data_IF_481684341905
#
_entry.id   IF_481684341905
#
_cell.length_a   1.000
_cell.length_b   1.000
_cell.length_c   1.000
_cell.angle_alpha   90.00
_cell.angle_beta   90.00
_cell.angle_gamma   90.00
#
_symmetry.space_group_name_H-M   'P 1'
#
loop_
_entity.id
_entity.type
_entity.pdbx_description
1 polymer ?
#
# COMPACT_ATOMS: atom_id res chain seq x y z
N UNK A 1 25.08 -26.41 -15.21
CA UNK A 1 24.13 -26.36 -14.91
C UNK A 1 24.57 -24.78 -15.02
N UNK A 2 23.70 -23.94 -15.96
CA UNK A 2 24.13 -22.69 -15.62
C UNK A 2 23.60 -21.47 -13.94
N UNK A 3 24.53 -21.44 -13.12
CA UNK A 3 23.96 -21.00 -11.92
C UNK A 3 22.81 -19.65 -12.27
N UNK A 4 22.10 -19.81 -12.03
CA UNK A 4 20.39 -18.84 -11.82
C UNK A 4 21.05 -17.44 -10.83
N UNK A 5 21.07 -16.62 -11.27
CA UNK A 5 21.60 -15.57 -9.88
C UNK A 5 20.85 -15.41 -9.37
N UNK A 6 20.77 -15.79 -7.82
CA UNK A 6 20.16 -15.26 -6.71
C UNK A 6 20.02 -13.79 -6.99
N UNK A 7 19.05 -13.57 -6.39
CA UNK A 7 19.03 -12.00 -5.74
C UNK A 7 19.87 -11.44 -4.83
N UNK A 8 20.80 -10.55 -4.38
CA UNK A 8 21.99 -10.54 -3.48
C UNK A 8 21.35 -10.92 -2.02
N UNK A 9 20.10 -11.12 -1.48
CA UNK A 9 19.86 -11.15 -0.83
C UNK A 9 18.56 -12.02 0.21
N UNK A 10 18.37 -13.24 -0.74
CA UNK A 10 18.05 -14.51 -0.55
C UNK A 10 19.42 -15.47 0.03
N UNK A 11 19.44 -16.23 0.87
CA UNK A 11 20.52 -17.26 0.71
C UNK A 11 20.07 -18.32 -0.20
N UNK A 12 21.22 -18.63 -0.67
CA UNK A 12 21.28 -19.58 -1.77
C UNK A 12 20.07 -20.74 -1.74
N UNK A 13 18.89 -20.66 -2.20
CA UNK A 13 18.35 -21.87 -2.14
C UNK A 13 18.95 -23.12 -1.67
N UNK A 14 18.10 -24.08 -0.37
CA UNK A 14 18.71 -25.20 0.39
C UNK A 14 18.00 -26.31 -0.32
N UNK A 15 18.74 -27.55 -0.38
CA UNK A 15 18.15 -28.82 -0.07
C UNK A 15 16.91 -29.16 1.20
N UNK A 16 15.48 -28.90 0.89
CA UNK A 16 14.93 -29.12 1.64
C UNK A 16 13.86 -27.71 1.68
N UNK A 17 14.48 -26.55 0.93
CA UNK A 17 13.46 -25.31 1.03
C UNK A 17 11.91 -25.90 0.10
N UNK A 18 11.13 -24.82 0.72
CA UNK A 18 9.78 -25.46 -0.64
C UNK A 18 9.71 -23.66 -1.73
N UNK A 19 9.90 -24.38 -3.05
CA UNK A 19 9.50 -23.35 -4.16
C UNK A 19 8.47 -23.47 -4.21
N UNK A 20 7.93 -22.11 -4.27
CA UNK A 20 6.52 -21.81 -4.97
C UNK A 20 7.00 -21.36 -6.52
N UNK A 21 6.39 -21.81 -7.11
CA UNK A 21 6.05 -21.89 -8.80
C UNK A 21 4.94 -20.96 -9.03
N UNK A 22 4.85 -19.27 -8.93
CA UNK A 22 3.55 -18.99 -9.52
C UNK A 22 3.60 -18.90 -10.79
N UNK A 23 2.71 -19.66 -11.96
CA UNK A 23 2.08 -19.56 -12.90
C UNK A 23 1.18 -18.35 -13.79
N UNK A 24 1.03 -17.65 -13.01
CA UNK A 24 -0.17 -16.48 -13.10
C UNK A 24 0.14 -15.34 -12.26
N UNK A 25 0.46 -14.29 -12.12
CA UNK A 25 0.57 -13.69 -11.61
C UNK A 25 -0.13 -12.22 -12.04
N UNK A 26 -1.38 -12.09 -11.25
CA UNK A 26 -2.37 -11.38 -11.56
C UNK A 26 -3.08 -12.00 -13.22
N UNK A 27 -4.57 -10.89 -13.40
CA UNK A 27 -5.21 -11.10 -14.37
C UNK A 27 -6.61 -11.55 -14.03
N UNK A 28 -6.70 -12.63 -13.68
CA UNK A 28 -8.09 -12.81 -12.74
C UNK A 28 -8.90 -12.60 -11.72
N UNK A 29 -10.44 -12.19 -11.03
CA UNK A 29 -11.11 -12.60 -9.57
C UNK A 29 -11.85 -12.76 -9.71
N UNK A 30 -11.81 -13.39 -8.62
CA UNK A 30 -12.98 -14.13 -7.94
C UNK A 30 -14.43 -13.44 -8.14
N UNK A 31 -14.48 -12.06 -7.41
CA UNK A 31 -15.74 -11.53 -7.76
C UNK A 31 -14.76 -10.12 -7.72
N UNK A 32 -15.43 -9.45 -9.07
CA UNK A 32 -15.19 -8.20 -10.08
C UNK A 32 -16.45 -7.34 -10.07
N UNK A 33 -16.65 -6.48 -9.14
CA UNK A 33 -17.59 -5.47 -8.51
C UNK A 33 -17.36 -4.01 -9.48
N UNK A 34 -18.17 -3.47 -10.74
CA UNK A 34 -18.00 -2.94 -11.43
C UNK A 34 -19.05 -2.01 -11.38
N UNK A 35 -19.07 -0.38 -11.34
CA UNK A 35 -19.99 0.14 -11.52
C UNK A 35 -21.63 0.04 -10.50
N UNK A 36 -21.39 -0.67 -9.17
CA UNK A 36 -22.06 -0.64 -8.38
C UNK A 36 -22.45 -0.38 -7.38
N UNK A 37 -23.21 -0.03 -6.39
CA UNK A 37 -23.88 0.91 -5.56
C UNK A 37 -24.51 0.00 -4.10
N UNK A 38 -24.02 -0.21 -3.08
CA UNK A 38 -24.60 -1.06 -1.64
C UNK A 38 -24.29 -2.34 -2.27
N UNK A 39 -23.17 -3.04 -2.09
CA UNK A 39 -22.84 -4.15 -2.44
C UNK A 39 -22.26 -4.92 -0.63
N UNK A 40 -22.63 -6.09 -0.49
CA UNK A 40 -22.97 -6.78 0.20
C UNK A 40 -21.81 -8.13 0.40
N UNK A 41 -20.73 -8.38 0.58
CA UNK A 41 -19.99 -9.55 0.99
C UNK A 41 -19.96 -10.28 2.65
N UNK A 42 -20.49 -11.49 2.74
CA UNK A 42 -20.86 -12.03 4.00
C UNK A 42 -19.86 -13.65 3.74
N UNK A 43 -19.71 -13.79 4.74
CA UNK A 43 -19.16 -15.46 5.28
C UNK A 43 -18.57 -16.30 4.13
N UNK A 44 -17.99 -15.07 2.77
CA UNK A 44 -17.61 -16.44 2.02
C UNK A 44 -16.12 -16.35 1.93
N UNK A 45 -15.77 -17.16 1.92
CA UNK A 45 -14.32 -18.32 1.62
C UNK A 45 -14.00 -18.71 0.20
N UNK A 46 -13.00 -18.15 0.10
CA UNK A 46 -11.68 -18.43 -1.06
C UNK A 46 -10.79 -19.10 -0.53
N UNK A 47 -10.44 -20.43 -1.25
CA UNK A 47 -9.13 -21.01 -0.73
C UNK A 47 -7.91 -20.89 -1.91
N UNK A 48 -8.69 -20.72 -3.09
CA UNK A 48 -7.34 -20.80 -4.12
C UNK A 48 -7.79 -19.98 -5.44
N UNK A 49 -6.99 -18.95 -5.67
CA UNK A 49 -7.78 -18.17 -7.09
C UNK A 49 -6.41 -17.80 -7.86
N UNK A 50 -6.23 -17.74 -9.29
CA UNK A 50 -5.03 -17.20 -10.14
C UNK A 50 -5.35 -15.60 -10.52
N UNK A 51 -5.14 -14.85 -9.17
CA UNK A 51 -5.66 -13.10 -9.18
C UNK A 51 -5.59 -13.46 -8.02
N UNK A 52 -6.58 -12.17 -8.23
CA UNK A 52 -7.31 -11.68 -6.64
C UNK A 52 -8.68 -11.95 -6.35
N UNK A 53 -8.63 -12.12 -5.03
CA UNK A 53 -9.74 -12.81 -4.10
C UNK A 53 -11.08 -11.58 -4.73
N UNK A 54 -11.43 -10.41 -4.60
CA UNK A 54 -11.89 -8.72 -4.56
C UNK A 54 -11.57 -8.18 -5.66
N UNK A 55 -12.05 -7.39 -6.42
CA UNK A 55 -12.04 -6.91 -7.29
C UNK A 55 -13.14 -5.25 -7.36
N UNK A 56 -12.53 -4.43 -6.89
CA UNK A 56 -13.98 -3.79 -7.11
C UNK A 56 -13.23 -2.17 -7.43
N UNK A 57 -13.64 -1.52 -8.91
CA UNK A 57 -14.01 -0.71 -9.46
C UNK A 57 -15.01 0.61 -9.94
N UNK A 58 -15.24 1.27 -9.83
CA UNK A 58 -16.22 2.31 -10.27
C UNK A 58 -17.50 2.24 -9.15
N UNK A 59 -17.31 1.83 -7.77
CA UNK A 59 -18.25 1.40 -7.14
C UNK A 59 -18.40 2.17 -5.67
N UNK A 60 -19.60 2.44 -4.76
CA UNK A 60 -19.55 2.93 -3.68
C UNK A 60 -20.98 2.13 -2.88
N UNK A 61 -20.39 2.37 -1.45
CA UNK A 61 -20.70 2.13 -0.35
C UNK A 61 -20.87 -0.14 -0.18
N UNK A 62 -19.50 -0.37 -0.21
CA UNK A 62 -19.21 -1.53 0.15
C UNK A 62 -19.32 -1.95 1.42
N UNK A 63 -19.64 -3.04 1.71
CA UNK A 63 -19.56 -3.66 3.26
C UNK A 63 -18.89 -5.56 2.88
N UNK A 64 -17.52 -5.78 3.00
CA UNK A 64 -17.07 -7.04 3.06
C UNK A 64 -17.11 -7.72 4.71
N UNK A 65 -17.72 -8.35 5.20
CA UNK A 65 -17.30 -9.15 6.76
C UNK A 65 -17.81 -10.49 6.56
N UNK A 66 -16.82 -10.68 7.58
CA UNK A 66 -16.69 -12.60 7.72
C UNK A 66 -15.71 -13.07 6.33
N UNK A 67 -15.59 -12.11 5.21
CA UNK A 67 -14.93 -12.69 4.35
C UNK A 67 -13.36 -13.69 4.52
N UNK A 68 -13.21 -14.77 3.98
CA UNK A 68 -11.73 -15.57 4.16
C UNK A 68 -11.22 -15.91 3.29
N UNK A 69 -10.21 -15.45 2.71
CA UNK A 69 -9.21 -16.23 1.67
C UNK A 69 -8.07 -16.52 2.47
N UNK A 70 -8.01 -17.82 2.19
CA UNK A 70 -7.52 -18.75 3.05
C UNK A 70 -6.79 -20.08 2.72
N UNK A 71 -5.77 -20.83 2.71
CA UNK A 71 -5.40 -22.01 2.07
C UNK A 71 -6.36 -23.28 2.28
N UNK A 72 -6.47 -23.91 1.26
CA UNK A 72 -7.43 -25.13 1.26
C UNK A 72 -7.06 -26.12 2.41
N UNK A 73 -7.31 -26.41 3.63
CA UNK A 73 -7.29 -27.49 4.83
C UNK A 73 -7.14 -28.68 4.25
N UNK A 74 -7.95 -29.12 3.22
CA UNK A 74 -8.15 -30.67 2.89
C UNK A 74 -7.04 -30.94 1.86
N UNK A 75 -6.38 -29.69 1.21
CA UNK A 75 -5.25 -30.11 -0.10
C UNK A 75 -4.51 -31.50 1.45
N UNK A 76 -4.66 -32.51 -0.07
CA UNK A 76 -3.63 -33.71 0.38
C UNK A 76 -2.24 -33.56 1.20
N UNK A 77 -1.68 -32.13 1.07
CA UNK A 77 0.09 -31.47 1.46
C UNK A 77 -0.46 -30.26 1.95
N UNK A 78 -1.10 -29.41 2.91
CA UNK A 78 -1.54 -28.45 3.12
C UNK A 78 0.03 -27.55 3.60
N UNK A 79 1.28 -28.28 3.79
CA UNK A 79 2.17 -27.62 3.89
C UNK A 79 2.97 -27.33 2.49
N UNK A 80 2.60 -27.88 1.37
CA UNK A 80 2.87 -27.67 0.31
C UNK A 80 2.36 -26.56 -0.36
N UNK A 81 1.11 -25.98 -0.39
CA UNK A 81 -0.17 -25.38 -1.01
C UNK A 81 -0.18 -24.05 0.32
N UNK A 82 0.70 -23.33 0.64
CA UNK A 82 1.08 -22.29 1.43
C UNK A 82 0.08 -20.85 0.89
N UNK A 83 -0.27 -20.89 -0.38
CA UNK A 83 -0.96 -19.90 -1.11
C UNK A 83 -2.05 -19.94 -0.95
N UNK A 84 -3.02 -18.80 -1.08
CA UNK A 84 -4.63 -19.15 -1.29
C UNK A 84 -4.59 -18.26 -2.62
N UNK A 85 -4.68 -16.74 -2.69
CA UNK A 85 -4.95 -16.10 -3.75
C UNK A 85 -3.19 -15.91 -4.40
N UNK A 86 -3.25 -15.92 -5.68
CA UNK A 86 -1.68 -15.81 -6.42
C UNK A 86 -1.17 -13.91 -6.32
N UNK A 87 -2.48 -13.17 -6.18
CA UNK A 87 -2.28 -11.93 -6.09
C UNK A 87 -3.35 -11.10 -4.52
N UNK A 88 -3.86 -10.30 -4.65
CA UNK A 88 -4.54 -9.60 -3.71
C UNK A 88 -5.68 -10.07 -3.19
N UNK A 89 -5.78 -10.17 -1.81
CA UNK A 89 -6.99 -10.94 -1.20
C UNK A 89 -8.16 -9.38 -1.60
N UNK A 90 -8.45 -8.62 -1.28
CA UNK A 90 -9.36 -7.26 -1.44
C UNK A 90 -8.55 -5.86 -2.10
N UNK A 91 -8.94 -5.54 -3.37
CA UNK A 91 -8.31 -4.64 -4.20
C UNK A 91 -9.15 -3.93 -4.71
N UNK A 92 -9.56 -2.81 -4.49
CA UNK A 92 -10.73 -1.52 -4.55
C UNK A 92 -9.60 -0.43 -5.21
N UNK A 93 -10.23 0.15 -6.44
CA UNK A 93 -9.86 1.13 -7.33
C UNK A 93 -10.51 2.15 -7.74
N UNK A 94 -10.22 3.16 -7.96
CA UNK A 94 -11.39 4.34 -8.51
C UNK A 94 -12.82 4.18 -8.45
N UNK A 95 -12.98 4.37 -6.54
CA UNK A 95 -14.48 3.96 -6.18
C UNK A 95 -14.45 4.73 -5.13
N UNK A 96 -15.84 5.09 -4.68
CA UNK A 96 -16.34 6.30 -3.56
C UNK A 96 -16.96 6.09 -2.57
N UNK A 97 -17.62 7.20 -1.79
CA UNK A 97 -18.35 6.26 -0.72
C UNK A 97 -17.84 6.09 0.94
N UNK A 98 -18.82 4.78 1.81
CA UNK A 98 -18.19 4.30 2.85
C UNK A 98 -17.88 2.89 1.78
N UNK A 99 -16.87 2.41 2.73
CA UNK A 99 -15.78 0.43 2.87
C UNK A 99 -15.72 0.76 4.06
N UNK A 100 -16.96 -0.42 4.30
CA UNK A 100 -16.37 -1.43 5.64
C UNK A 100 -15.95 -2.75 5.55
N UNK A 101 -14.70 -2.97 5.68
CA UNK A 101 -14.47 -4.23 5.92
C UNK A 101 -13.96 -4.67 7.52
N UNK A 102 -14.31 -6.19 7.72
CA UNK A 102 -14.81 -6.64 8.69
C UNK A 102 -14.39 -8.03 9.02
N UNK A 103 -14.02 -8.29 10.44
CA UNK A 103 -14.48 -9.90 10.87
C UNK A 103 -13.79 -10.64 9.79
N UNK A 104 -12.35 -10.33 8.88
CA UNK A 104 -12.02 -10.79 7.51
C UNK A 104 -10.96 -11.52 8.37
N UNK A 105 -10.66 -13.27 7.63
CA UNK A 105 -9.68 -13.70 7.71
C UNK A 105 -8.56 -13.81 6.27
N UNK A 106 -7.59 -13.47 5.99
CA UNK A 106 -6.47 -12.86 5.07
C UNK A 106 -5.05 -13.54 5.06
N UNK A 107 -4.63 -15.01 5.06
CA UNK A 107 -4.16 -15.88 4.55
C UNK A 107 -3.34 -16.64 3.86
N UNK A 108 -1.69 -16.13 3.34
CA UNK A 108 -1.25 -16.76 2.24
C UNK A 108 -0.94 -16.16 0.94
N UNK A 109 -1.53 -14.71 0.83
CA UNK A 109 -1.77 -14.53 -0.56
C UNK A 109 -0.11 -14.18 -1.17
N UNK A 110 -0.20 -14.15 -2.93
CA UNK A 110 1.00 -13.75 -3.35
C UNK A 110 0.76 -12.19 -3.22
N UNK A 111 0.10 -11.51 -2.76
CA UNK A 111 0.52 -10.05 -2.93
C UNK A 111 -0.43 -8.98 -1.46
N UNK A 112 -0.81 -8.37 -1.62
CA UNK A 112 -1.19 -7.60 -0.74
C UNK A 112 -2.38 -8.08 0.05
N UNK A 113 -2.98 -7.60 1.54
CA UNK A 113 -4.27 -8.33 1.57
C UNK A 113 -5.16 -7.46 1.57
N UNK A 114 -4.87 -5.96 1.22
CA UNK A 114 -5.74 -5.05 0.96
C UNK A 114 -5.25 -3.78 0.68
N UNK A 115 -5.63 -3.46 -0.87
CA UNK A 115 -5.31 -2.84 -1.79
C UNK A 115 -6.27 -1.19 -1.63
N UNK A 116 -6.10 -0.17 -1.40
CA UNK A 116 -7.17 0.68 -1.98
C UNK A 116 -6.61 1.88 -2.29
N UNK A 117 -6.95 2.33 -4.06
CA UNK A 117 -6.35 3.63 -4.78
C UNK A 117 -7.05 3.97 -5.61
N UNK A 118 -6.79 5.48 -6.02
CA UNK A 118 -7.14 5.82 -7.46
C UNK A 118 -5.66 5.94 -8.11
N UNK A 119 -5.77 5.80 -9.73
CA UNK A 119 -4.79 5.59 -10.22
C UNK A 119 -4.56 7.19 -10.59
N UNK A 120 -3.22 7.52 -10.53
CA UNK A 120 -2.62 9.03 -10.88
C UNK A 120 -2.11 9.17 -12.45
N UNK A 121 -2.70 9.53 -12.96
CA UNK A 121 -1.93 10.06 -13.90
C UNK A 121 -1.33 11.21 -14.35
N UNK A 122 -0.45 10.71 -15.93
CA UNK A 122 0.83 11.70 -15.79
C UNK A 122 0.60 12.48 -16.48
N UNK A 123 0.66 13.74 -16.87
CA UNK A 123 0.30 14.83 -17.67
C UNK A 123 1.53 15.01 -18.20
N UNK A 124 2.58 15.35 -17.61
CA UNK A 124 4.33 15.52 -18.50
C UNK A 124 4.40 15.02 -19.49
N UNK A 125 4.02 13.44 -20.16
CA UNK A 125 4.78 12.62 -21.36
C UNK A 125 4.32 13.34 -22.26
N UNK A 126 4.85 13.75 -23.18
CA UNK A 126 5.21 14.32 -24.17
C UNK A 126 6.18 13.08 -24.75
N UNK A 127 5.95 12.72 -26.06
CA UNK A 127 6.91 11.98 -26.89
C UNK A 127 8.46 12.81 -27.07
N UNK A 128 9.11 12.85 -26.33
CA UNK A 128 10.75 13.14 -26.73
C UNK A 128 10.52 14.85 -27.14
N UNK A 129 9.99 15.80 -27.93
CA UNK A 129 10.19 16.93 -28.36
C UNK A 129 9.00 17.62 -28.61
N UNK A 130 8.22 17.87 -27.37
CA UNK A 130 7.14 19.29 -26.75
C UNK A 130 6.98 18.93 -25.61
N UNK A 131 6.52 20.05 -24.83
CA UNK A 131 5.78 20.00 -23.66
C UNK A 131 4.19 19.31 -24.35
N UNK A 132 3.33 18.15 -24.12
CA UNK A 132 2.25 17.52 -24.72
C UNK A 132 1.15 18.16 -24.22
N UNK A 133 0.42 17.93 -25.00
CA UNK A 133 -0.84 18.49 -25.74
C UNK A 133 -1.88 18.65 -24.80
N UNK A 134 -1.63 17.76 -23.41
CA UNK A 134 -2.54 17.80 -22.61
C UNK A 134 -2.71 19.32 -21.51
N UNK A 135 -2.42 20.08 -21.09
CA UNK A 135 -3.11 20.93 -21.01
C UNK A 135 -2.74 22.44 -21.44
N UNK A 136 -4.27 22.77 -21.56
CA UNK A 136 -4.53 24.26 -22.03
C UNK A 136 -5.60 25.41 -21.24
N UNK A 137 -3.88 25.90 -20.28
CA UNK A 137 -4.54 27.16 -19.68
C UNK A 137 -5.38 27.87 -19.88
N UNK A 138 -5.52 28.37 -21.58
CA UNK A 138 -6.41 29.47 -21.32
C UNK A 138 -8.16 29.05 -21.03
N UNK A 139 -8.25 27.56 -21.88
CA UNK A 139 -9.72 27.28 -21.88
C UNK A 139 -9.89 26.37 -20.40
N UNK A 140 -8.76 26.31 -19.45
CA UNK A 140 -9.15 25.32 -18.31
C UNK A 140 -9.15 24.06 -18.57
N UNK A 141 -8.04 23.42 -19.77
CA UNK A 141 -8.63 21.95 -19.92
C UNK A 141 -7.64 21.33 -19.64
N UNK A 142 -7.69 19.87 -19.45
CA UNK A 142 -6.56 18.61 -19.07
C UNK A 142 -7.35 17.59 -20.36
N UNK A 143 -6.01 16.84 -21.19
CA UNK A 143 -6.43 15.66 -21.88
C UNK A 143 -5.52 14.61 -21.55
N UNK A 144 -6.61 13.59 -21.13
CA UNK A 144 -5.75 12.43 -20.12
C UNK A 144 -6.53 10.96 -21.10
N UNK A 145 -5.30 10.42 -21.62
CA UNK A 145 -5.32 9.03 -22.14
C UNK A 145 -5.46 8.10 -20.87
N UNK A 146 -7.22 7.87 -20.92
CA UNK A 146 -8.05 6.83 -19.74
C UNK A 146 -8.53 6.20 -20.99
N UNK A 147 -8.41 4.60 -21.28
CA UNK A 147 -8.37 3.63 -21.99
C UNK A 147 -10.34 3.62 -20.87
N UNK A 148 -11.34 3.76 -22.35
CA UNK A 148 -12.77 3.85 -21.79
C UNK A 148 -13.18 2.72 -22.48
N UNK A 149 -12.77 1.48 -21.39
CA UNK A 149 -13.06 0.07 -21.08
C UNK A 149 -14.68 -0.17 -21.02
N UNK A 150 -15.33 0.69 -21.98
CA UNK A 150 -17.10 0.51 -21.91
C UNK A 150 -17.79 1.54 -20.57
N UNK A 151 -16.44 1.82 -19.12
CA UNK A 151 -17.14 2.49 -17.95
C UNK A 151 -16.50 3.48 -17.58
N UNK A 152 -16.30 4.68 -18.15
CA UNK A 152 -15.73 6.03 -18.14
C UNK A 152 -17.19 6.75 -17.22
N UNK A 153 -16.79 7.08 -15.53
CA UNK A 153 -17.80 8.07 -14.95
C UNK A 153 -17.15 8.87 -14.57
N UNK A 154 -16.58 9.98 -15.44
CA UNK A 154 -16.34 11.23 -15.42
C UNK A 154 -18.08 11.91 -15.05
N UNK A 155 -17.80 12.99 -13.92
CA UNK A 155 -19.22 13.58 -13.64
C UNK A 155 -18.98 15.15 -13.52
N UNK A 156 -19.44 15.76 -13.99
CA UNK A 156 -19.51 17.53 -13.77
C UNK A 156 -19.65 17.52 -11.68
N UNK A 157 -18.66 18.27 -11.45
CA UNK A 157 -18.32 18.13 -10.25
C UNK A 157 -17.02 16.87 -9.67
N UNK A 158 -16.75 16.38 -10.13
CA UNK A 158 -15.78 15.49 -9.74
C UNK A 158 -14.77 16.80 -9.51
N UNK A 159 -13.60 16.45 -8.05
CA UNK A 159 -12.66 17.30 -7.65
C UNK A 159 -11.57 16.49 -8.41
N UNK A 160 -10.61 17.08 -8.76
CA UNK A 160 -9.29 16.62 -9.51
C UNK A 160 -7.77 17.51 -8.56
N UNK A 161 -7.20 16.76 -8.06
CA UNK A 161 -6.01 17.13 -7.37
C UNK A 161 -5.04 16.96 -8.03
N UNK A 162 -3.96 18.23 -8.60
CA UNK A 162 -2.98 18.35 -9.20
C UNK A 162 -1.66 18.11 -8.06
N UNK A 163 -0.58 17.45 -8.93
CA UNK A 163 0.72 17.36 -8.18
C UNK A 163 1.53 17.84 -9.08
N UNK A 164 2.53 18.43 -8.47
CA UNK A 164 4.18 18.51 -9.26
C UNK A 164 4.84 17.36 -9.60
N UNK A 165 6.02 17.33 -10.12
CA UNK A 165 6.92 16.67 -10.32
C UNK A 165 7.74 15.85 -9.24
N UNK A 166 7.56 16.50 -7.85
CA UNK A 166 7.76 15.52 -6.76
C UNK A 166 6.34 15.45 -5.90
N UNK A 167 5.21 15.11 -6.44
CA UNK A 167 3.73 14.71 -6.15
C UNK A 167 3.46 15.50 -4.84
N UNK A 168 3.75 16.85 -4.94
CA UNK A 168 3.34 18.04 -3.79
C UNK A 168 1.97 18.40 -4.56
N UNK A 169 0.81 18.42 -3.66
CA UNK A 169 -0.31 19.26 -4.09
C UNK A 169 -0.05 20.72 -4.54
N UNK A 170 -0.62 21.36 -5.95
CA UNK A 170 -1.01 22.10 -6.26
C UNK A 170 -2.05 23.39 -6.63
N UNK A 171 -2.27 23.91 -5.06
CA UNK A 171 -3.45 24.53 -4.93
C UNK A 171 -4.41 23.37 -4.03
N UNK A 172 -5.77 24.04 -4.11
CA UNK A 172 -7.00 23.26 -3.61
C UNK A 172 -7.66 22.71 -4.89
N UNK A 173 -8.28 20.92 -4.61
CA UNK A 173 -9.43 20.25 -5.58
C UNK A 173 -10.15 21.34 -6.36
N UNK A 174 -9.67 20.81 -7.72
CA UNK A 174 -10.76 21.71 -8.70
C UNK A 174 -11.87 20.89 -9.42
N UNK A 175 -13.11 21.83 -9.70
CA UNK A 175 -13.97 21.06 -9.63
C UNK A 175 -13.46 21.22 -11.24
N UNK A 176 -14.10 19.63 -11.92
CA UNK A 176 -14.98 19.17 -13.39
C UNK A 176 -16.07 20.17 -13.83
N UNK A 177 -15.99 20.87 -14.47
CA UNK A 177 -17.12 21.68 -15.49
C UNK A 177 -17.75 21.17 -16.38
N UNK A 178 -17.19 20.82 -17.14
CA UNK A 178 -17.79 19.22 -18.43
C UNK A 178 -16.68 18.66 -18.59
N UNK A 179 -16.61 17.26 -19.38
CA UNK A 179 -16.13 16.74 -20.68
C UNK A 179 -16.62 16.81 -21.76
N UNK A 180 -15.25 15.77 -22.44
CA UNK A 180 -15.92 15.13 -23.40
C UNK A 180 -15.18 13.50 -23.90
N UNK A 181 -16.03 12.78 -24.06
CA UNK A 181 -15.95 10.96 -23.99
C UNK A 181 -15.67 11.24 -25.63
N UNK A 182 -14.46 10.84 -26.79
CA UNK A 182 -14.80 10.03 -27.82
C UNK A 182 -15.24 9.06 -27.92
N UNK A 183 -16.15 8.70 -28.83
CA UNK A 183 -16.74 7.42 -29.22
C UNK A 183 -16.21 6.09 -29.38
N UNK A 184 -15.25 6.35 -29.64
CA UNK A 184 -13.87 4.79 -29.65
C UNK A 184 -12.46 5.73 -28.90
N UNK A 185 -12.53 5.21 -27.96
CA UNK A 185 -10.72 4.96 -27.45
C UNK A 185 -10.09 5.79 -27.46
N UNK A 186 -10.45 7.35 -27.53
CA UNK A 186 -9.09 8.76 -27.65
C UNK A 186 -9.38 8.88 -26.29
N UNK A 187 -8.58 10.25 -26.33
CA UNK A 187 -8.60 10.80 -24.69
C UNK A 187 -9.44 11.68 -24.45
N UNK A 188 -9.82 11.50 -23.19
CA UNK A 188 -10.75 12.68 -22.75
C UNK A 188 -10.14 13.78 -22.32
N UNK A 189 -11.35 14.99 -22.73
CA UNK A 189 -10.78 16.43 -22.71
C UNK A 189 -11.56 16.60 -21.45
N UNK A 190 -11.18 17.57 -20.11
CA UNK A 190 -11.77 17.43 -19.18
C UNK A 190 -11.56 19.08 -18.89
N UNK A 191 -12.66 19.56 -18.76
CA UNK A 191 -12.35 21.58 -18.49
C UNK A 191 -13.10 21.41 -16.96
N UNK A 192 -12.33 22.39 -16.30
CA UNK A 192 -12.41 23.04 -15.04
C UNK A 192 -12.77 24.18 -14.75
N UNK A 193 -13.97 24.40 -13.43
CA UNK A 193 -14.32 25.40 -13.19
C UNK A 193 -13.42 26.75 -12.85
N UNK A 194 -12.34 26.18 -11.73
CA UNK A 194 -11.57 26.92 -11.78
C UNK A 194 -9.73 27.36 -12.42
N UNK A 195 -9.35 28.05 -12.49
CA UNK A 195 -8.34 28.25 -13.43
C UNK A 195 -7.11 26.85 -12.94
N UNK A 196 -6.22 26.45 -14.06
CA UNK A 196 -5.50 25.55 -13.85
C UNK A 196 -4.35 25.81 -12.76
N UNK A 197 -3.67 25.08 -12.10
CA UNK A 197 -3.06 25.49 -10.86
C UNK A 197 -1.23 25.70 -11.95
N UNK A 198 -1.15 27.35 -11.83
CA UNK A 198 0.20 27.89 -12.46
C UNK A 198 1.07 28.43 -11.73
N UNK A 199 1.64 27.32 -10.66
CA UNK A 199 2.79 27.93 -9.47
C UNK A 199 4.26 28.06 -10.35
N UNK A 200 4.57 29.33 -10.46
CA UNK A 200 5.95 29.61 -10.56
C UNK A 200 7.12 28.26 -10.11
N UNK A 201 7.75 27.60 -11.33
CA UNK A 201 8.33 26.86 -10.59
C UNK A 201 8.12 25.62 -10.67
N UNK A 202 6.59 25.31 -10.45
CA UNK A 202 5.95 23.87 -9.98
C UNK A 202 5.26 23.49 -10.58
N UNK A 203 5.26 22.82 -11.93
CA UNK A 203 3.89 22.94 -13.17
C UNK A 203 3.57 21.56 -12.77
N UNK A 204 2.39 21.35 -13.13
CA UNK A 204 1.60 19.91 -12.58
C UNK A 204 1.84 19.15 -13.61
N UNK A 205 2.88 18.19 -12.84
CA UNK A 205 3.19 16.57 -13.74
C UNK A 205 1.96 15.54 -13.63
N UNK A 206 1.25 15.72 -12.51
CA UNK A 206 0.90 13.97 -11.84
C UNK A 206 -1.06 14.95 -11.77
N UNK A 207 -1.55 14.12 -11.80
CA UNK A 207 -3.34 14.51 -11.63
C UNK A 207 -3.92 13.41 -11.23
N UNK A 208 -5.07 13.22 -10.31
CA UNK A 208 -6.11 12.41 -10.26
C UNK A 208 -7.41 12.76 -10.32
N UNK A 209 -8.44 11.75 -9.82
CA UNK A 209 -9.81 12.50 -9.61
C UNK A 209 -10.10 11.87 -8.01
N UNK A 210 -10.01 12.98 -7.30
CA UNK A 210 -10.16 12.73 -5.99
C UNK A 210 -11.46 12.08 -5.31
N UNK A 211 -12.53 12.63 -6.15
CA UNK A 211 -13.98 11.83 -5.99
C UNK A 211 -14.09 10.72 -6.31
N UNK A 212 -13.27 10.32 -6.74
CA UNK A 212 -12.91 8.25 -6.97
C UNK A 212 -12.47 7.90 -5.99
N UNK A 213 -11.95 8.08 -4.60
CA UNK A 213 -11.26 7.80 -3.73
C UNK A 213 -12.65 7.19 -2.59
N UNK A 214 -12.63 6.46 -1.65
CA UNK A 214 -13.42 6.70 -0.39
C UNK A 214 -13.49 7.51 0.83
N UNK A 215 -14.71 8.47 0.55
CA UNK A 215 -14.73 9.01 1.69
C UNK A 215 -14.31 8.61 2.99
N UNK A 216 -14.58 7.18 3.37
CA UNK A 216 -14.52 6.84 4.83
C UNK A 216 -14.32 4.99 4.37
N UNK A 217 -13.19 4.76 5.36
CA UNK A 217 -12.70 3.02 5.21
C UNK A 217 -12.32 3.04 6.69
N UNK A 218 -13.29 2.05 7.00
CA UNK A 218 -13.48 1.38 7.99
C UNK A 218 -12.93 -0.14 8.33
N UNK A 219 -11.36 0.08 8.48
CA UNK A 219 -10.95 -2.01 8.55
C UNK A 219 -11.07 -2.47 10.42
N UNK A 220 -11.86 -3.30 10.22
CA UNK A 220 -11.90 -3.80 11.76
C UNK A 220 -11.56 -5.41 11.90
N UNK A 221 -11.30 -5.52 13.04
CA UNK A 221 -11.21 -7.27 13.59
C UNK A 221 -10.64 -8.17 12.09
N UNK A 222 -9.52 -7.44 11.62
CA UNK A 222 -8.94 -8.18 10.59
C UNK A 222 -7.46 -9.28 10.73
N UNK A 223 -7.66 -10.08 10.60
CA UNK A 223 -6.52 -11.30 10.58
C UNK A 223 -5.88 -11.40 9.38
N UNK A 224 -4.49 -11.20 8.95
CA UNK A 224 -3.24 -10.64 8.03
C UNK A 224 -2.49 -11.93 8.23
N UNK A 225 -2.29 -13.05 7.45
CA UNK A 225 -0.74 -14.27 7.76
C UNK A 225 -0.45 -14.37 6.86
N UNK A 226 1.21 -14.62 7.14
CA UNK A 226 2.13 -15.20 5.57
C UNK A 226 1.85 -15.07 4.25
N UNK A 227 1.70 -13.64 3.58
CA UNK A 227 1.73 -13.31 2.60
C UNK A 227 2.54 -12.41 2.00
N UNK A 228 3.42 -12.46 0.72
CA UNK A 228 4.08 -12.15 0.11
C UNK A 228 4.44 -11.05 -0.18
N UNK A 229 3.82 -9.99 0.19
CA UNK A 229 3.68 -8.53 0.31
C UNK A 229 3.18 -7.79 1.67
N UNK A 230 2.84 -6.58 1.07
CA UNK A 230 2.31 -6.08 2.58
C UNK A 230 0.91 -6.61 3.05
N UNK A 231 0.38 -5.83 4.17
CA UNK A 231 -0.57 -5.79 4.88
C UNK A 231 -2.14 -5.06 4.10
N UNK A 232 -1.99 -3.90 4.09
CA UNK A 232 -2.46 -2.59 4.21
C UNK A 232 -2.05 -1.70 3.56
N UNK A 233 -2.13 -1.46 2.11
CA UNK A 233 -1.96 -0.11 1.28
C UNK A 233 -2.89 0.72 1.15
N UNK A 234 -2.63 1.94 2.12
CA UNK A 234 -3.58 2.96 2.41
C UNK A 234 -2.97 4.29 1.94
N UNK A 235 -4.03 4.89 1.82
CA UNK A 235 -3.50 6.63 1.28
C UNK A 235 -4.65 7.31 2.59
N UNK A 236 -5.55 7.51 2.56
CA UNK A 236 -6.20 8.98 3.21
C UNK A 236 -7.80 7.93 4.16
N UNK A 237 -8.68 8.76 4.72
CA UNK A 237 -9.92 8.95 5.39
C UNK A 237 -9.98 7.42 5.71
N UNK A 238 -8.93 6.66 6.22
CA UNK A 238 -8.64 5.14 6.80
C UNK A 238 -8.83 4.77 8.20
N UNK A 239 -9.57 4.46 9.07
CA UNK A 239 -9.48 4.07 10.40
C UNK A 239 -9.10 2.23 9.96
N UNK A 240 -7.93 1.80 10.47
CA UNK A 240 -7.94 0.24 11.16
C UNK A 240 -8.01 0.15 12.54
N UNK A 241 -8.54 -0.93 13.04
CA UNK A 241 -8.70 -1.17 14.50
C UNK A 241 -9.05 -2.09 14.58
N UNK A 242 -8.19 -2.91 16.22
CA UNK A 242 -8.42 -4.17 16.11
C UNK A 242 -7.76 -5.30 15.32
N UNK A 243 -7.09 -4.38 14.14
CA UNK A 243 -6.24 -5.85 13.29
C UNK A 243 -5.23 -6.76 13.60
N UNK A 244 -4.47 -7.64 13.11
CA UNK A 244 -3.22 -8.02 13.31
C UNK A 244 -2.80 -8.38 11.69
N UNK A 245 -1.48 -8.31 11.33
CA UNK A 245 -0.55 -8.55 10.30
C UNK A 245 0.65 -8.82 11.05
N UNK A 246 0.21 -10.58 10.38
CA UNK A 246 1.59 -10.91 11.09
C UNK A 246 2.37 -12.00 10.07
N UNK A 247 3.99 -11.47 9.89
CA UNK A 247 4.61 -12.56 8.66
C UNK A 247 4.33 -12.29 7.58
N UNK A 248 4.19 -10.78 7.36
CA UNK A 248 4.21 -10.30 5.38
C UNK A 248 5.51 -10.53 5.76
N UNK A 249 6.33 -10.02 4.38
CA UNK A 249 7.25 -10.04 3.68
C UNK A 249 7.76 -8.26 3.84
N UNK A 250 6.40 -7.51 3.72
CA UNK A 250 6.70 -6.33 3.48
C UNK A 250 5.94 -5.39 4.98
N UNK A 251 5.86 -4.20 4.60
CA UNK A 251 5.04 -3.08 5.33
C UNK A 251 3.44 -3.62 6.26
N UNK A 252 3.57 -3.91 7.16
CA UNK A 252 1.71 -4.35 7.49
C UNK A 252 0.75 -3.38 7.28
N UNK A 253 1.35 -2.28 6.85
CA UNK A 253 0.49 -0.83 6.75
C UNK A 253 1.52 -0.06 6.00
N UNK A 254 1.47 0.40 4.92
CA UNK A 254 1.53 1.62 3.61
C UNK A 254 0.79 3.10 3.74
N UNK A 255 1.15 3.73 4.18
CA UNK A 255 -0.04 5.10 3.94
C UNK A 255 0.79 5.75 3.47
N UNK A 256 0.45 6.05 1.66
CA UNK A 256 0.53 7.66 1.14
C UNK A 256 0.84 6.81 -0.44
N UNK A 257 0.76 7.83 -1.17
CA UNK A 257 0.67 7.41 -2.98
C UNK A 257 2.64 6.87 -3.42
N UNK A 258 2.51 6.20 -4.12
CA UNK A 258 3.17 5.53 -5.26
C UNK A 258 3.50 6.41 -6.10
N UNK A 259 4.70 7.08 -6.78
CA UNK A 259 4.91 7.80 -7.66
C UNK A 259 5.53 7.45 -8.71
N UNK A 260 5.84 7.46 -9.87
CA UNK A 260 6.70 6.98 -11.28
C UNK A 260 6.75 5.45 -11.66
N UNK A 261 6.26 4.66 -10.51
CA UNK A 261 5.95 2.83 -11.04
C UNK A 261 4.64 2.88 -11.00
N UNK A 262 4.18 2.32 -9.89
CA UNK A 262 2.61 2.01 -9.44
C UNK A 262 1.72 3.15 -10.10
N UNK A 263 2.16 4.42 -9.86
CA UNK A 263 1.10 5.63 -9.66
C UNK A 263 -0.45 5.55 -9.29
N UNK A 264 -0.35 5.07 -7.91
CA UNK A 264 -1.74 5.07 -6.96
C UNK A 264 -1.42 6.15 -6.07
N UNK A 265 -2.49 6.64 -5.99
CA UNK A 265 -3.07 7.60 -5.27
C UNK A 265 -3.93 7.28 -3.94
N UNK A 266 -5.12 7.86 -3.23
CA UNK A 266 -4.38 9.96 -3.36
C UNK A 266 -2.77 9.97 -2.48
N UNK A 267 -2.54 11.64 -2.61
CA UNK A 267 -1.88 11.97 -1.43
C UNK A 267 -2.65 11.81 -0.15
N UNK A 268 -1.72 11.18 0.74
CA UNK A 268 -1.80 10.62 2.09
C UNK A 268 -2.31 11.27 3.36
N UNK A 269 -3.34 10.69 3.69
CA UNK A 269 -3.39 11.40 5.23
C UNK A 269 -5.09 11.10 5.81
N UNK A 270 -5.03 12.08 7.00
CA UNK A 270 -6.11 11.47 8.01
C UNK A 270 -6.63 9.90 8.05
N UNK A 271 -5.53 9.38 8.70
CA UNK A 271 -5.24 7.94 8.95
C UNK A 271 -5.25 7.75 10.26
N UNK A 272 -6.25 7.13 10.94
CA UNK A 272 -6.32 6.58 12.42
C UNK A 272 -5.93 5.01 12.27
N UNK A 273 -4.85 4.24 13.12
CA UNK A 273 -4.16 2.81 13.50
C UNK A 273 -4.30 2.65 14.73
N UNK A 274 -5.24 1.74 15.43
CA UNK A 274 -5.81 1.78 16.42
C UNK A 274 -5.71 0.37 16.81
N UNK A 275 -5.11 -0.03 18.55
CA UNK A 275 -5.42 -1.30 19.16
C UNK A 275 -4.86 -2.25 18.15
N UNK A 276 -4.25 -2.25 17.08
CA UNK A 276 -3.63 -3.24 16.21
C UNK A 276 -2.52 -4.07 16.67
N UNK A 277 -1.90 -4.98 16.02
CA UNK A 277 -1.05 -5.93 16.22
C UNK A 277 0.08 -6.38 14.93
N UNK A 278 1.34 -5.53 15.02
CA UNK A 278 2.42 -5.90 13.73
C UNK A 278 2.88 -6.80 14.51
N UNK A 279 2.80 -8.15 13.80
CA UNK A 279 4.23 -9.36 14.23
C UNK A 279 4.86 -10.08 13.34
N UNK A 280 6.47 -10.22 13.15
CA UNK A 280 7.21 -10.34 12.20
C UNK A 280 6.87 -9.82 11.19
N UNK A 281 6.18 -8.50 10.90
CA UNK A 281 6.31 -8.23 9.27
C UNK A 281 7.44 -7.93 8.83
N UNK A 282 7.56 -6.76 7.17
CA UNK A 282 9.15 -6.47 7.19
C UNK A 282 10.36 -7.54 7.22
N UNK A 283 9.77 -8.82 7.04
CA UNK A 283 11.06 -10.00 7.15
C UNK A 283 11.36 -10.11 5.92
N UNK A 284 11.23 -9.72 4.66
CA UNK A 284 12.06 -10.23 3.12
C UNK A 284 12.32 -8.39 2.67
N UNK A 285 12.70 -9.55 1.70
CA UNK A 285 13.02 -8.41 0.45
C UNK A 285 11.11 -7.90 -0.15
N UNK A 286 10.84 -6.57 0.28
CA UNK A 286 9.63 -6.39 -0.20
C UNK A 286 9.77 -5.85 -1.93
N UNK A 287 9.00 -5.09 -2.60
CA UNK A 287 9.12 -4.52 -3.77
C UNK A 287 10.77 -3.93 -4.12
N UNK A 288 11.82 -3.74 -3.69
CA UNK A 288 12.92 -3.21 -3.53
C UNK A 288 13.08 -1.74 -3.03
N UNK A 289 11.76 -1.35 -2.29
CA UNK A 289 11.57 0.08 -1.62
C UNK A 289 12.75 -0.08 -0.48
N UNK A 290 13.29 0.09 -0.35
CA UNK A 290 14.54 0.32 0.90
C UNK A 290 13.86 1.10 2.19
N UNK A 291 14.07 0.27 2.98
CA UNK A 291 13.93 1.07 4.49
C UNK A 291 12.89 0.74 4.75
N UNK A 292 11.46 -0.37 4.48
CA UNK A 292 10.23 -0.29 5.25
C UNK A 292 10.25 -0.66 6.41
N UNK A 293 9.13 0.34 7.26
CA UNK A 293 9.04 -0.23 8.82
C UNK A 293 7.84 -1.11 8.64
N UNK A 294 7.15 -1.60 9.68
CA UNK A 294 6.40 -2.75 9.71
C UNK A 294 4.43 -1.61 9.35
N UNK A 295 4.57 -0.34 9.72
CA UNK A 295 4.24 1.01 9.47
C UNK A 295 4.90 1.65 9.07
N UNK A 296 4.62 2.37 7.57
CA UNK A 296 5.48 2.96 7.03
C UNK A 296 4.58 4.33 6.19
N UNK A 297 5.19 5.12 6.26
CA UNK A 297 3.69 6.34 6.23
C UNK A 297 5.23 7.20 5.33
N UNK A 298 4.94 7.15 3.88
CA UNK A 298 5.67 8.10 2.66
C UNK A 298 5.02 8.00 1.76
N UNK A 299 5.24 8.72 1.28
CA UNK A 299 5.18 9.65 -0.44
C UNK A 299 6.64 8.87 -0.98
N UNK A 300 5.83 7.84 -1.72
CA UNK A 300 6.98 7.12 -2.56
C UNK A 300 7.46 7.46 -3.84
N UNK A 301 8.39 7.21 -4.68
CA UNK A 301 9.13 7.65 -5.68
C UNK A 301 9.99 6.55 -6.35
N UNK A 302 9.71 6.19 -7.72
CA UNK A 302 10.50 5.38 -8.40
C UNK A 302 11.20 6.34 -9.19
N UNK A 303 12.38 6.86 -9.31
CA UNK A 303 12.96 8.09 -9.66
C UNK A 303 13.98 7.39 -11.06
N UNK A 304 13.81 8.01 -11.91
CA UNK A 304 15.09 8.01 -12.89
C UNK A 304 16.03 9.00 -12.51
N UNK A 305 17.08 8.12 -12.85
CA UNK A 305 18.34 8.51 -12.96
C UNK A 305 19.03 8.71 -14.08
N UNK A 306 18.40 8.44 -14.85
CA UNK A 306 18.99 8.31 -16.64
C UNK A 306 19.63 7.10 -16.47
N UNK A 307 20.03 6.92 -17.97
CA UNK A 307 20.44 5.95 -18.58
C UNK A 307 20.22 4.48 -18.29
N UNK A 308 18.40 4.47 -18.34
CA UNK A 308 17.77 3.22 -17.52
C UNK A 308 18.22 2.68 -16.39
N UNK A 309 18.76 3.53 -15.26
CA UNK A 309 18.61 3.25 -13.38
C UNK A 309 17.75 4.14 -13.43
N UNK A 310 17.11 2.82 -12.06
CA UNK A 310 16.02 3.45 -11.46
C UNK A 310 16.17 3.15 -10.15
N UNK A 311 15.69 4.20 -8.98
CA UNK A 311 16.32 3.90 -7.53
C UNK A 311 14.68 4.30 -7.18
N UNK A 312 14.51 3.68 -6.00
CA UNK A 312 13.11 3.77 -4.76
C UNK A 312 13.83 5.35 -3.78
N UNK A 313 12.92 6.23 -3.76
CA UNK A 313 12.80 7.59 -3.05
C UNK A 313 12.04 7.67 -2.14
N UNK A 314 11.97 9.02 -1.65
CA UNK A 314 10.83 9.26 -0.82
C UNK A 314 11.07 10.86 -0.64
N UNK A 315 9.55 11.03 -0.86
CA UNK A 315 8.98 12.78 -1.54
C UNK A 315 9.63 13.67 -0.47
N UNK A 316 9.32 15.38 -0.79
CA UNK A 316 9.73 16.21 0.54
C UNK A 316 8.89 15.93 1.12
N UNK A 317 9.11 16.75 2.38
CA UNK A 317 8.14 16.50 3.28
C UNK A 317 6.77 17.48 3.47
N UNK A 318 5.82 16.85 3.99
CA UNK A 318 4.54 16.98 3.87
C UNK A 318 3.40 16.31 2.76
N UNK A 319 3.84 14.99 2.05
CA UNK A 319 3.19 14.78 1.06
C UNK A 319 2.11 13.51 1.73
N UNK A 320 2.15 13.18 3.26
CA UNK A 320 1.55 12.54 4.01
C UNK A 320 1.30 12.97 5.32
N UNK A 321 -0.03 13.53 5.42
CA UNK A 321 -0.47 14.40 6.68
C UNK A 321 -1.58 13.51 7.98
N UNK A 322 -1.27 14.20 9.02
CA UNK A 322 -2.32 13.74 9.84
C UNK A 322 -2.60 11.81 9.92
N UNK A 323 -1.53 11.07 10.26
CA UNK A 323 -1.51 9.71 10.58
C UNK A 323 -1.42 9.87 12.18
N UNK A 324 -2.22 9.27 12.80
CA UNK A 324 -2.30 8.53 14.04
C UNK A 324 -2.05 6.86 14.31
N UNK A 325 -0.94 7.24 15.67
CA UNK A 325 -0.69 5.40 15.43
C UNK A 325 -1.17 5.31 17.37
N UNK A 326 -2.22 4.29 17.39
CA UNK A 326 -2.53 4.36 19.07
C UNK A 326 -2.96 3.25 19.48
N UNK A 327 -1.91 2.69 20.75
CA UNK A 327 -2.37 1.42 21.51
C UNK A 327 -2.08 0.21 20.48
N UNK A 328 -1.09 0.56 19.77
CA UNK A 328 -0.78 -0.60 18.73
C UNK A 328 0.62 -1.54 19.44
N UNK A 329 0.77 -2.52 19.11
CA UNK A 329 1.64 -3.12 19.94
C UNK A 329 2.23 -4.01 18.78
N UNK A 330 3.79 -3.87 18.90
CA UNK A 330 4.98 -4.36 17.36
C UNK A 330 5.91 -5.40 18.37
N UNK A 331 5.97 -6.66 17.64
CA UNK A 331 7.01 -7.51 18.06
C UNK A 331 7.47 -8.06 17.07
N UNK A 332 9.30 -8.42 16.58
CA UNK A 332 9.39 -9.27 15.71
C UNK A 332 10.04 -8.78 14.79
N UNK A 333 9.62 -7.64 14.02
CA UNK A 333 9.51 -6.68 12.60
C UNK A 333 10.99 -6.49 12.29
N UNK A 334 11.37 -6.59 11.03
CA UNK A 334 12.83 -5.81 10.44
C UNK A 334 12.69 -5.06 10.39
N UNK A 335 13.74 -4.36 10.00
CA UNK A 335 13.85 -2.51 10.63
C UNK A 335 13.27 -2.30 11.64
N UNK A 336 12.58 -1.02 10.84
CA UNK A 336 12.11 -0.07 11.79
C UNK A 336 10.64 -0.64 11.87
N UNK A 337 9.64 -0.65 13.39
CA UNK A 337 8.55 -0.44 13.72
C UNK A 337 7.79 0.42 12.75
N UNK A 338 7.91 1.55 12.80
CA UNK A 338 7.38 3.00 12.24
C UNK A 338 8.04 3.56 11.36
N UNK A 339 8.32 3.82 10.08
CA UNK A 339 9.03 4.82 9.45
C UNK A 339 7.83 5.81 9.24
N UNK A 340 8.60 7.32 9.40
CA UNK A 340 7.93 7.92 8.95
C UNK A 340 8.77 9.30 7.33
N UNK A 341 8.14 9.16 6.44
CA UNK A 341 9.30 10.09 5.88
C UNK A 341 8.33 10.85 4.76
N UNK A 342 8.48 12.01 4.32
CA UNK A 342 7.74 13.22 4.05
C UNK A 342 6.45 13.30 4.37
N UNK A 343 6.12 13.38 5.65
CA UNK A 343 5.12 13.35 6.01
C UNK A 343 5.00 14.11 7.21
N UNK A 344 3.59 14.70 7.51
CA UNK A 344 3.71 15.79 8.85
C UNK A 344 2.54 16.02 9.61
N UNK A 345 2.73 15.83 10.62
CA UNK A 345 1.58 15.63 11.92
C UNK A 345 1.65 14.38 12.21
N UNK A 346 2.27 13.65 12.44
CA UNK A 346 2.69 12.02 12.64
C UNK A 346 2.04 12.05 14.68
N UNK A 347 0.88 10.93 14.70
CA UNK A 347 1.05 11.25 16.55
C UNK A 347 1.40 9.89 16.64
N UNK A 348 2.24 9.10 17.37
CA UNK A 348 2.73 8.05 18.20
C UNK A 348 2.22 7.75 19.77
N UNK A 349 1.44 6.79 19.63
CA UNK A 349 0.92 7.04 21.33
C UNK A 349 0.45 5.92 22.27
N UNK A 350 0.88 5.32 23.14
CA UNK A 350 0.21 4.24 23.85
C UNK A 350 0.48 3.32 23.30
N UNK A 351 1.56 3.13 22.45
CA UNK A 351 2.13 1.90 21.79
C UNK A 351 3.02 0.98 22.65
N UNK A 352 3.07 -0.13 22.31
CA UNK A 352 4.07 -0.86 23.18
C UNK A 352 5.04 -1.83 21.60
N UNK A 353 6.01 -1.34 22.10
CA UNK A 353 7.21 -2.18 20.92
C UNK A 353 8.41 -3.43 22.26
N UNK A 354 7.73 -4.61 21.12
CA UNK A 354 8.43 -5.85 21.94
C UNK A 354 9.75 -6.13 21.56
N UNK A 355 10.45 -7.00 21.78
CA UNK A 355 11.80 -7.53 21.07
C UNK A 355 12.46 -7.21 19.79
N UNK A 356 12.97 -6.17 19.91
CA UNK A 356 13.39 -5.32 19.03
C UNK A 356 14.20 -5.61 18.26
N UNK A 357 14.62 -5.43 17.52
CA UNK A 357 15.11 -5.62 15.83
C UNK A 357 16.32 -6.97 15.67
N UNK A 358 15.24 -7.67 14.67
CA UNK A 358 15.60 -9.41 14.99
C UNK A 358 16.14 -9.91 13.20
N UNK A 359 16.21 -8.81 12.06
CA UNK A 359 16.73 -9.42 11.25
C UNK A 359 17.00 -8.13 10.14
N UNK A 360 18.64 -8.37 10.62
CA UNK A 360 19.41 -7.31 9.50
C UNK A 360 20.03 -7.81 8.15
N UNK A 361 19.22 -8.76 7.54
CA UNK A 361 18.87 -9.42 5.87
C UNK A 361 19.32 -8.49 5.17
N UNK A 362 19.29 -7.39 5.17
CA UNK A 362 19.79 -6.44 4.17
C UNK A 362 20.43 -5.23 5.05
N UNK A 363 22.21 -4.93 4.93
CA UNK A 363 22.70 -3.93 5.30
C UNK A 363 22.63 -2.90 4.16
N UNK A 364 21.44 -2.45 4.13
CA UNK A 364 21.15 -1.16 2.92
C UNK A 364 22.53 0.53 3.06
N UNK A 365 22.72 0.97 1.72
CA UNK A 365 23.95 1.73 1.98
C UNK A 365 23.14 3.31 2.16
N UNK A 366 24.36 4.20 2.83
CA UNK A 366 23.13 5.65 3.38
C UNK A 366 22.68 5.73 4.14
N UNK A 367 21.78 6.61 4.71
CA UNK A 367 20.41 6.81 5.23
C UNK A 367 19.57 5.97 5.67
N UNK A 368 19.58 5.06 4.65
CA UNK A 368 19.04 3.48 4.99
C UNK A 368 19.76 2.81 5.86
N UNK A 369 21.11 2.59 6.48
CA UNK A 369 20.88 2.07 7.79
C UNK A 369 20.33 2.59 8.75
N UNK A 370 20.37 3.85 8.98
CA UNK A 370 20.25 4.58 10.46
C UNK A 370 18.63 3.77 10.57
N UNK A 371 17.91 3.56 9.34
CA UNK A 371 16.58 3.46 9.71
C UNK A 371 16.53 1.87 10.21
N UNK A 372 16.93 1.30 9.33
CA UNK A 372 17.28 -0.37 10.27
C UNK A 372 17.93 -0.48 11.22
N UNK A 373 17.77 0.00 12.41
CA UNK A 373 18.56 0.72 13.23
C UNK A 373 18.04 1.09 14.34
N UNK A 374 17.00 1.86 13.68
CA UNK A 374 16.06 2.55 14.43
C UNK A 374 15.00 1.58 14.96
N UNK A 375 14.01 2.06 15.68
CA UNK A 375 12.98 1.53 16.23
C UNK A 375 11.28 2.23 15.75
N UNK A 376 11.51 3.54 15.61
CA UNK A 376 11.19 4.44 14.84
C UNK A 376 11.80 5.45 14.28
N UNK A 377 11.66 5.77 12.95
CA UNK A 377 12.59 6.46 11.83
C UNK A 377 11.39 7.85 11.65
N UNK A 378 12.30 8.65 11.60
CA UNK A 378 11.71 10.25 10.98
C UNK A 378 12.62 10.74 10.04
N UNK A 379 12.41 11.04 8.81
CA UNK A 379 12.81 11.74 7.54
C UNK A 379 12.24 12.65 6.78
N UNK A 380 12.60 13.73 6.90
CA UNK A 380 11.60 15.06 6.09
C UNK A 380 10.19 14.90 6.54
N UNK A 381 9.86 15.14 7.91
CA UNK A 381 8.81 14.56 8.43
C UNK A 381 8.80 15.97 9.17
N UNK A 382 7.71 17.21 9.52
CA UNK A 382 7.59 17.94 9.91
C UNK A 382 7.14 17.45 11.62
N UNK A 383 5.88 18.14 11.90
CA UNK A 383 5.00 17.52 13.99
C UNK A 383 4.98 16.43 13.83
N UNK A 384 5.73 16.15 14.89
CA UNK A 384 5.37 14.60 15.23
C UNK A 384 5.64 14.52 16.76
N UNK A 385 4.34 13.67 17.37
CA UNK A 385 4.28 13.37 18.37
C UNK A 385 4.32 11.96 19.44
N UNK A 386 5.45 11.69 19.97
CA UNK A 386 5.98 10.32 20.72
C UNK A 386 5.35 10.67 21.70
N UNK A 387 4.27 9.90 22.48
CA UNK A 387 3.34 10.12 23.38
C UNK A 387 3.44 8.79 23.99
N UNK A 388 4.04 8.59 25.47
CA UNK A 388 2.97 7.45 26.57
C UNK A 388 3.21 6.07 25.91
N UNK A 389 4.35 5.98 25.09
CA UNK A 389 4.95 4.62 24.85
C UNK A 389 5.77 3.52 25.60
N UNK A 390 5.63 2.55 25.35
CA UNK A 390 6.57 1.34 26.08
C UNK A 390 7.39 0.58 25.47
N UNK A 391 8.77 0.58 25.64
CA UNK A 391 10.25 0.06 24.81
C UNK A 391 10.09 -1.21 25.75
N UNK A 392 9.92 -2.36 25.32
CA UNK A 392 10.92 -3.53 25.34
C UNK A 392 11.36 -4.50 25.27
N UNK A 393 12.85 -5.11 25.68
CA UNK A 393 13.76 -5.45 24.52
C UNK A 393 13.95 -7.21 25.56
N UNK A 394 14.20 -7.97 24.57
CA UNK A 394 14.56 -9.55 25.13
C UNK A 394 13.35 -10.51 25.83
N UNK A 395 12.30 -9.64 25.94
CA UNK A 395 10.95 -10.74 25.95
C UNK A 395 10.11 -10.22 24.77
N UNK A 396 9.04 -11.70 24.45
CA UNK A 396 8.36 -11.41 23.29
C UNK A 396 6.77 -10.76 24.03
N UNK A 397 6.28 -10.43 23.00
CA UNK A 397 4.93 -10.09 23.62
C UNK A 397 4.23 -11.71 23.56
N UNK A 398 3.24 -11.73 24.52
CA UNK A 398 2.23 -12.64 24.56
C UNK A 398 0.68 -12.00 24.83
N UNK A 399 0.45 -12.50 24.29
CA UNK A 399 -1.40 -12.20 23.63
C UNK A 399 -1.88 -12.85 25.40
N UNK A 400 -2.54 -11.86 25.86
CA UNK A 400 -3.57 -12.23 26.90
C UNK A 400 -4.81 -13.11 26.93
N UNK A 401 -4.92 -13.33 25.57
CA UNK A 401 -6.28 -13.99 25.00
C UNK A 401 -5.59 -15.64 24.54
N UNK A 402 -4.29 -15.77 24.80
CA UNK A 402 -3.55 -17.00 24.21
C UNK A 402 -3.88 -17.12 22.82
N UNK A 403 -4.01 -16.42 21.83
CA UNK A 403 -3.60 -17.03 20.45
C UNK A 403 -1.65 -16.44 21.05
N UNK A 404 -1.31 -17.43 20.76
CA UNK A 404 -0.21 -17.98 20.31
C UNK A 404 -0.39 -18.32 18.69
N UNK A 405 -0.91 -17.06 17.55
CA UNK A 405 -0.47 -17.62 16.50
C UNK A 405 0.41 -18.54 16.51
N UNK A 406 0.23 -19.69 15.66
CA UNK A 406 1.09 -20.92 16.01
C UNK A 406 2.91 -20.93 15.80
N UNK A 407 3.44 -20.69 17.04
CA UNK A 407 4.99 -20.78 16.89
C UNK A 407 5.89 -21.74 16.05
N UNK A 408 5.36 -22.02 15.01
CA UNK A 408 5.87 -22.71 13.87
C UNK A 408 7.42 -21.68 14.16
N UNK A 409 8.78 -22.72 15.03
CA UNK A 409 9.76 -21.94 14.66
C UNK A 409 10.31 -21.13 13.13
N UNK A 410 10.61 -20.23 13.58
CA UNK A 410 11.34 -19.41 12.00
C UNK A 410 12.68 -20.20 12.07
N UNK A 411 12.20 -20.98 10.40
CA UNK A 411 13.77 -21.97 10.65
C UNK A 411 14.95 -21.04 10.02
N UNK A 412 15.18 -19.71 10.28
CA UNK A 412 15.90 -19.31 10.38
C UNK A 412 16.64 -18.91 11.35
N UNK A 413 15.87 -19.10 12.94
CA UNK A 413 16.38 -19.30 13.96
C UNK A 413 17.11 -20.50 14.68
N UNK A 414 18.17 -21.11 13.69
CA UNK A 414 19.32 -21.99 14.14
C UNK A 414 20.30 -21.41 13.91
N UNK A 415 20.70 -20.13 14.66
CA UNK A 415 21.75 -20.06 14.93
C UNK A 415 21.74 -20.51 17.16
N UNK A 416 22.26 -21.32 17.44
CA UNK A 416 22.72 -22.05 18.59
C UNK A 416 24.33 -21.29 18.26
N UNK A 417 24.36 -19.78 19.12
CA UNK A 417 25.85 -19.58 18.88
C UNK A 417 25.56 -18.67 20.53
N UNK A 418 26.03 -19.67 21.93
CA UNK A 418 26.55 -19.04 22.96
C UNK A 418 27.14 -17.95 22.53
N UNK A 419 26.51 -16.61 22.71
CA UNK A 419 27.14 -15.91 23.97
C UNK A 419 26.59 -14.29 24.16
#
# INVERSE_FOLDING_TARGET
MNDIPASPSYGKIRVGDYVLIDHQFGGYVVFSIAGCDGVDIQDTTVHHWAGMGIGIHYSSNINISGFQVIPDPNTPKPELTPMSTTADAIHIRESWGAMNISDCTLDGMGDDAINVYVPISVVAKGHANSIPPCLDYANRELEIDKPCNGVCLFKAGDLFEFLDKEGRPLGAPNPVQSFTTPVCGGDIRIKFTNPLPNITGRPIHYVYDASQFPSDIQISHVTVFGNRAGGFMLHRNTTVSNCTVDSSTSAAILVGPSIGFWNEGPAGGDVLIQNSQFLGTTNGEGFGMPEEGAISIATAWYKDLGNGNFIWTYGPQGGVGHVTIDGCTFDLNGGANICARSADWVTIQNCDFWSTSMHYGLQPTGESQDAAKSLIWFSSTGKADILMNTVMQGASWVNPDGWLLNSKPNPYNKSGNNF
#
